data_IF_347567070796
#
_entry.id   IF_347567070796
#
_cell.length_a   1.000
_cell.length_b   1.000
_cell.length_c   1.000
_cell.angle_alpha   90.00
_cell.angle_beta   90.00
_cell.angle_gamma   90.00
#
_symmetry.space_group_name_H-M   'P 1'
#
loop_
_entity.id
_entity.type
_entity.pdbx_description
1 polymer ?
#
# COMPACT_ATOMS: atom_id res chain seq x y z
N UNK A 1 4.43 -8.92 -8.84
CA UNK A 1 4.25 -9.80 -7.06
C UNK A 1 3.38 -9.27 -6.64
N UNK A 2 2.77 -10.11 -5.68
CA UNK A 2 1.97 -9.28 -4.51
C UNK A 2 2.97 -8.72 -3.58
N UNK A 3 2.51 -7.53 -3.54
CA UNK A 3 3.19 -6.72 -2.25
C UNK A 3 2.31 -5.71 -1.89
N UNK A 4 2.11 -5.64 -0.72
CA UNK A 4 1.02 -4.82 -0.11
C UNK A 4 1.88 -3.20 0.27
N UNK A 5 2.23 -3.19 0.09
CA UNK A 5 3.44 -1.87 0.27
C UNK A 5 3.51 -0.98 -0.94
N UNK A 6 3.29 -1.98 -2.43
CA UNK A 6 3.36 -1.11 -3.82
C UNK A 6 2.23 -1.18 -4.22
N UNK A 7 2.50 0.56 -3.91
CA UNK A 7 1.03 1.97 -3.94
C UNK A 7 2.30 2.44 -5.13
N UNK A 8 1.36 2.59 -6.66
CA UNK A 8 2.20 3.19 -7.63
C UNK A 8 1.37 4.68 -7.91
N UNK A 9 2.31 5.39 -8.10
CA UNK A 9 2.00 7.20 -8.00
C UNK A 9 1.15 7.16 -9.45
N UNK A 10 1.02 6.50 -10.64
CA UNK A 10 0.73 7.08 -12.04
C UNK A 10 -0.13 5.64 -12.14
N UNK A 11 -0.32 4.69 -11.46
CA UNK A 11 -0.94 3.45 -12.20
C UNK A 11 -1.47 2.82 -11.07
N UNK A 12 -2.72 3.44 -10.72
CA UNK A 12 -3.46 2.86 -9.34
C UNK A 12 -4.10 1.02 -9.41
N UNK A 13 -4.70 1.29 -11.06
CA UNK A 13 -4.66 -0.27 -11.22
C UNK A 13 -4.06 -1.32 -10.43
N UNK A 14 -2.73 -1.57 -10.45
CA UNK A 14 -1.34 -2.00 -10.14
C UNK A 14 -1.26 -2.38 -8.91
N UNK A 15 -1.86 -1.45 -7.91
CA UNK A 15 -1.57 -1.17 -6.71
C UNK A 15 -1.63 -2.50 -6.04
N UNK A 16 -0.06 -2.53 -5.16
CA UNK A 16 -0.52 -4.29 -4.87
C UNK A 16 0.12 -4.98 -5.36
N UNK A 17 0.21 -4.90 -6.67
CA UNK A 17 1.54 -5.36 -7.75
C UNK A 17 3.03 -4.89 -8.01
N UNK A 18 3.92 -5.36 -7.24
CA UNK A 18 5.15 -5.23 -7.49
C UNK A 18 5.72 -6.13 -8.38
N UNK A 19 6.58 -4.77 -9.83
CA UNK A 19 7.00 -5.20 -10.94
C UNK A 19 8.32 -5.61 -10.01
N UNK A 20 9.27 -6.61 -10.76
CA UNK A 20 10.61 -7.33 -10.06
C UNK A 20 11.18 -7.46 -11.49
N UNK A 21 12.45 -7.81 -11.41
CA UNK A 21 13.16 -7.86 -12.62
C UNK A 21 15.08 -8.37 -12.22
N UNK A 22 15.30 -9.18 -12.30
CA UNK A 22 16.53 -10.12 -12.09
C UNK A 22 17.53 -10.46 -13.37
N UNK A 23 18.58 -10.38 -12.94
CA UNK A 23 19.62 -10.73 -14.11
C UNK A 23 19.41 -12.22 -14.57
N UNK A 24 18.85 -13.52 -14.18
CA UNK A 24 18.97 -14.76 -14.61
C UNK A 24 17.28 -14.80 -13.86
N UNK A 25 16.68 -16.17 -14.33
CA UNK A 25 15.60 -17.34 -14.12
C UNK A 25 15.78 -17.23 -12.18
N UNK A 26 17.10 -17.65 -12.23
CA UNK A 26 17.87 -18.59 -10.69
C UNK A 26 17.16 -17.47 -9.67
N UNK A 27 18.00 -16.22 -10.45
CA UNK A 27 17.75 -14.92 -9.46
C UNK A 27 16.15 -14.41 -9.15
N UNK A 28 15.54 -14.59 -10.09
CA UNK A 28 14.41 -14.33 -10.56
C UNK A 28 13.29 -14.99 -9.26
N UNK A 29 13.68 -15.94 -9.00
CA UNK A 29 12.99 -17.15 -8.54
C UNK A 29 13.43 -16.63 -7.11
N UNK A 30 14.73 -16.47 -6.45
CA UNK A 30 15.56 -16.12 -4.83
C UNK A 30 14.40 -15.04 -5.08
N UNK A 31 13.90 -13.71 -5.55
CA UNK A 31 13.25 -12.95 -5.12
C UNK A 31 12.02 -13.37 -5.34
N UNK A 32 11.33 -13.95 -6.14
CA UNK A 32 10.04 -14.53 -5.95
C UNK A 32 9.65 -14.97 -4.96
N UNK A 33 10.74 -15.80 -4.05
CA UNK A 33 10.60 -16.53 -2.76
C UNK A 33 10.61 -14.89 -1.51
N UNK A 34 11.08 -14.26 -1.69
CA UNK A 34 11.27 -13.27 -0.49
C UNK A 34 9.70 -12.49 -0.69
N UNK A 35 9.22 -12.23 -1.72
CA UNK A 35 7.43 -12.27 -1.61
C UNK A 35 6.69 -12.87 -1.55
N UNK A 36 7.02 -14.00 -1.39
CA UNK A 36 5.76 -14.79 -1.10
C UNK A 36 5.81 -15.32 0.52
N UNK A 37 6.82 -14.68 1.33
CA UNK A 37 7.10 -15.12 2.35
C UNK A 37 6.50 -14.25 3.29
N UNK A 38 6.62 -12.68 2.53
CA UNK A 38 6.10 -11.57 3.41
C UNK A 38 4.67 -11.62 2.93
N UNK A 39 3.47 -11.54 4.30
CA UNK A 39 2.24 -11.85 4.00
C UNK A 39 1.43 -10.08 3.40
N UNK A 40 0.19 -10.48 2.42
CA UNK A 40 -0.35 -9.33 2.18
C UNK A 40 -0.94 -8.92 2.70
N UNK A 41 -0.88 -7.35 2.99
CA UNK A 41 -1.54 -6.99 4.30
C UNK A 41 -2.48 -5.67 3.73
N UNK A 42 -4.12 -6.27 3.62
CA UNK A 42 -4.77 -5.58 3.02
C UNK A 42 -4.56 -3.78 3.30
N UNK A 43 -4.79 -3.87 5.00
CA UNK A 43 -4.70 -2.35 5.51
C UNK A 43 -3.24 -1.77 5.06
N UNK A 44 -2.27 -2.59 5.05
CA UNK A 44 -0.95 -1.90 4.07
C UNK A 44 -1.21 -1.17 3.01
N UNK A 45 -2.23 -1.96 1.95
CA UNK A 45 -2.21 -1.37 0.76
C UNK A 45 -3.18 -0.04 0.65
N UNK A 46 -4.11 -0.43 1.39
CA UNK A 46 -4.80 0.69 1.86
C UNK A 46 -4.31 2.23 2.38
N UNK A 47 -3.18 1.44 3.75
CA UNK A 47 -2.87 2.88 3.83
C UNK A 47 -1.58 3.33 3.13
N UNK A 48 -1.58 2.65 1.78
CA UNK A 48 -0.56 3.47 1.11
C UNK A 48 -1.31 4.06 0.28
N UNK A 49 -2.19 3.90 -0.59
CA UNK A 49 -3.32 4.23 -1.53
C UNK A 49 -3.90 5.89 -0.59
N UNK A 50 -3.88 5.86 0.32
CA UNK A 50 -4.56 7.14 1.51
C UNK A 50 -3.28 8.33 1.68
N UNK A 51 -1.97 7.48 2.06
CA UNK A 51 -0.54 8.46 1.37
C UNK A 51 -0.52 8.79 0.68
N UNK A 52 -0.74 8.54 -0.16
CA UNK A 52 -0.24 8.80 -2.15
C UNK A 52 -1.49 10.01 -2.20
N UNK A 53 -2.62 9.87 -1.75
CA UNK A 53 -3.62 10.71 -2.16
C UNK A 53 -3.60 11.58 -1.07
N UNK A 54 -3.02 11.71 0.29
CA UNK A 54 -3.01 12.88 0.99
C UNK A 54 -1.48 14.04 0.57
N UNK A 55 -0.32 13.12 0.00
CA UNK A 55 0.82 14.02 -0.67
C UNK A 55 0.92 14.61 -2.36
N UNK A 56 -0.11 14.08 -2.85
CA UNK A 56 -1.02 14.10 -4.33
C UNK A 56 -0.98 15.68 -4.17
N UNK A 57 -1.53 16.35 -2.51
CA UNK A 57 -2.20 17.69 -3.05
C UNK A 57 -2.36 17.70 -1.28
N UNK A 58 -3.87 18.74 -0.98
CA UNK A 58 -3.75 19.19 0.13
C UNK A 58 -3.83 17.78 1.20
N UNK A 59 -3.28 18.04 2.43
CA UNK A 59 -2.32 17.48 3.01
C UNK A 59 -3.82 16.69 4.09
N UNK A 60 -4.48 17.02 4.23
CA UNK A 60 -6.09 17.03 5.01
C UNK A 60 -7.21 17.12 3.88
N UNK A 61 -8.23 16.11 4.05
CA UNK A 61 -9.11 15.46 3.49
C UNK A 61 -10.20 15.27 4.31
N UNK A 62 -11.47 15.65 3.90
CA UNK A 62 -12.41 14.83 4.08
C UNK A 62 -12.89 13.59 4.28
N UNK A 63 -13.44 12.56 5.02
CA UNK A 63 -13.90 11.16 4.56
C UNK A 63 -14.43 11.07 3.23
N UNK A 64 -15.72 11.72 2.38
CA UNK A 64 -16.12 11.81 1.24
C UNK A 64 -15.01 11.59 0.50
N UNK A 65 -13.82 13.18 0.33
CA UNK A 65 -12.80 12.76 -0.61
C UNK A 65 -11.76 11.94 -0.86
N UNK A 66 -11.51 10.98 0.34
CA UNK A 66 -10.44 10.32 0.62
C UNK A 66 -11.19 8.81 -0.47
N UNK A 67 -12.44 8.45 -0.19
CA UNK A 67 -13.64 7.36 -0.78
C UNK A 67 -13.31 7.72 -1.71
N UNK A 68 -13.27 9.22 -2.65
CA UNK A 68 -13.47 9.57 -3.76
C UNK A 68 -12.19 9.30 -4.64
N UNK A 69 -11.03 9.49 -3.63
CA UNK A 69 -9.91 9.70 -4.46
C UNK A 69 -9.23 8.32 -4.52
N UNK A 70 -9.97 7.34 -3.66
CA UNK A 70 -8.90 6.02 -3.04
C UNK A 70 -9.60 5.05 -3.65
N UNK A 71 -10.85 5.27 -4.28
CA UNK A 71 -12.26 4.26 -3.94
C UNK A 71 -12.35 3.09 -3.19
N UNK A 72 -11.86 3.73 -1.98
CA UNK A 72 -12.13 2.57 -0.78
C UNK A 72 -13.49 3.00 -0.22
N UNK A 73 -14.20 2.44 0.56
CA UNK A 73 -15.01 2.62 1.94
C UNK A 73 -15.08 2.99 2.85
N UNK A 74 -15.74 3.91 3.46
CA UNK A 74 -15.45 4.54 4.79
C UNK A 74 -15.24 3.57 5.83
N UNK A 75 -15.51 2.10 6.12
CA UNK A 75 -14.66 0.91 6.99
C UNK A 75 -13.19 0.79 6.80
N UNK A 76 -12.92 0.35 5.25
CA UNK A 76 -11.69 0.49 4.70
C UNK A 76 -10.78 1.34 4.77
N UNK A 77 -10.86 2.44 5.10
CA UNK A 77 -10.13 3.74 5.11
C UNK A 77 -9.83 4.07 6.84
N UNK A 78 -11.03 3.66 7.47
CA UNK A 78 -10.87 3.41 9.14
C UNK A 78 -9.79 2.23 9.23
N UNK A 79 -9.98 0.96 8.82
CA UNK A 79 -9.00 -0.64 9.21
C UNK A 79 -7.49 0.82 8.82
N UNK A 80 -7.55 1.05 7.54
CA UNK A 80 -6.10 1.45 6.70
C UNK A 80 -6.05 2.54 8.04
N UNK A 81 -6.19 3.55 8.44
CA UNK A 81 -6.07 4.76 9.52
C UNK A 81 -5.37 4.07 10.42
N UNK A 82 -6.20 3.10 11.11
CA UNK A 82 -6.17 2.57 12.29
C UNK A 82 -4.75 1.71 12.40
N UNK A 83 -4.62 0.76 11.60
CA UNK A 83 -3.00 -0.25 10.88
C UNK A 83 -1.96 1.25 10.98
N UNK A 84 -1.89 1.91 10.28
CA UNK A 84 -1.10 3.12 10.11
C UNK A 84 -0.35 3.70 11.68
N UNK A 85 -1.23 3.92 12.20
CA UNK A 85 -1.12 4.36 13.65
C UNK A 85 -0.77 3.41 14.21
N UNK A 86 -1.23 2.15 14.55
CA UNK A 86 -0.42 1.74 15.50
C UNK A 86 1.08 1.21 15.26
N UNK A 87 1.51 0.96 13.88
CA UNK A 87 2.77 1.13 13.63
C UNK A 87 3.38 1.99 13.94
N UNK A 88 3.11 3.01 13.81
CA UNK A 88 3.95 4.49 13.91
C UNK A 88 4.07 4.47 15.33
N UNK A 89 3.24 4.32 16.33
CA UNK A 89 3.17 3.65 17.56
C UNK A 89 4.26 3.16 17.96
N UNK A 90 4.50 1.75 17.37
CA UNK A 90 5.46 0.94 17.33
C UNK A 90 6.94 1.38 17.02
N UNK A 91 6.73 2.10 16.36
CA UNK A 91 8.29 2.93 15.38
C UNK A 91 8.72 3.52 16.39
N UNK A 92 7.64 4.60 17.29
CA UNK A 92 8.40 5.87 17.76
C UNK A 92 8.12 5.53 19.15
N UNK A 93 8.00 4.52 19.75
CA UNK A 93 7.52 4.44 21.25
C UNK A 93 8.61 3.19 21.66
#
# INVERSE_FOLDING_TARGET
MADSSAVLPDDPLHDGLRRVTACCEAHLETVRAAYRERPFVQEELWAGKIGRVLTAGRPVLTMTELACRTGLDEPDIRRAVAWHNERRRRAYG
#
